data_IF_696361078793
#
_entry.id   IF_696361078793
#
_cell.length_a   1.000
_cell.length_b   1.000
_cell.length_c   1.000
_cell.angle_alpha   90.00
_cell.angle_beta   90.00
_cell.angle_gamma   90.00
#
_symmetry.space_group_name_H-M   'P 1'
#
loop_
_entity.id
_entity.type
_entity.pdbx_description
1 polymer ?
#
# COMPACT_ATOMS: atom_id res chain seq x y z
N UNK A 1 -10.99 -2.56 -0.96
CA UNK A 1 -10.43 -1.69 0.00
C UNK A 1 -9.98 -1.93 1.24
N UNK A 2 -8.96 -1.46 2.15
CA UNK A 2 -8.81 -1.77 4.01
C UNK A 2 -10.07 -1.11 4.45
N UNK A 3 -11.18 -0.70 4.19
CA UNK A 3 -12.41 -0.66 4.77
C UNK A 3 -13.74 -1.59 4.97
N UNK A 4 -12.95 -2.48 3.64
CA UNK A 4 -14.17 -3.77 3.84
C UNK A 4 -14.06 -4.63 5.01
N UNK A 5 -12.63 -4.63 5.87
CA UNK A 5 -12.39 -5.27 6.87
C UNK A 5 -12.73 -4.29 8.25
N UNK A 6 -13.23 -5.14 8.83
CA UNK A 6 -13.54 -5.08 10.37
C UNK A 6 -11.94 -4.32 10.91
N UNK A 7 -12.18 -3.63 12.21
CA UNK A 7 -10.68 -3.27 12.88
C UNK A 7 -10.50 -4.84 13.98
N UNK A 8 -11.52 -5.56 14.15
CA UNK A 8 -11.01 -7.13 14.66
C UNK A 8 -10.34 -7.83 13.55
N UNK A 9 -11.45 -7.82 11.73
CA UNK A 9 -10.77 -9.11 11.11
C UNK A 9 -9.27 -8.16 10.49
N UNK A 10 -8.94 -7.14 10.50
CA UNK A 10 -7.35 -6.41 10.42
C UNK A 10 -6.72 -7.18 11.69
N UNK A 11 -6.80 -7.30 12.69
CA UNK A 11 -6.43 -7.96 14.07
C UNK A 11 -5.93 -9.18 13.68
N UNK A 12 -7.08 -9.98 13.62
CA UNK A 12 -6.94 -11.39 12.92
C UNK A 12 -5.98 -11.51 11.98
N UNK A 13 -6.49 -10.75 11.10
CA UNK A 13 -4.81 -10.99 9.36
C UNK A 13 -3.44 -10.62 10.57
N UNK A 14 -3.27 -9.30 11.42
CA UNK A 14 -2.39 -9.28 11.38
C UNK A 14 -1.26 -10.37 12.39
N UNK A 15 -2.09 -10.71 13.85
CA UNK A 15 -1.91 -11.81 14.15
C UNK A 15 -1.64 -13.12 13.33
N UNK A 16 -2.57 -13.27 12.69
CA UNK A 16 -1.82 -14.32 11.43
C UNK A 16 -0.75 -14.16 10.54
N UNK A 17 -0.59 -13.12 10.38
CA UNK A 17 0.82 -12.72 9.77
C UNK A 17 2.09 -13.43 10.47
N UNK A 18 2.18 -12.45 12.26
CA UNK A 18 2.91 -13.14 13.10
C UNK A 18 3.10 -14.24 13.49
N UNK A 19 1.99 -15.04 13.57
CA UNK A 19 2.56 -16.67 13.52
C UNK A 19 2.91 -17.45 12.61
N UNK A 20 3.04 -16.85 11.22
CA UNK A 20 3.12 -17.12 10.08
C UNK A 20 5.03 -16.85 10.05
N UNK A 21 5.15 -15.72 10.54
CA UNK A 21 6.73 -15.14 10.59
C UNK A 21 7.20 -15.93 11.92
N UNK A 22 7.23 -16.54 13.05
CA UNK A 22 7.83 -17.06 13.64
C UNK A 22 7.33 -18.42 13.56
N UNK A 23 6.51 -18.85 12.42
CA UNK A 23 6.72 -20.58 12.85
C UNK A 23 6.35 -20.69 11.12
N UNK A 24 7.08 -20.32 9.84
CA UNK A 24 7.11 -20.37 8.74
C UNK A 24 6.66 -22.13 8.23
N UNK A 25 7.64 -22.95 9.13
CA UNK A 25 7.38 -24.29 8.82
C UNK A 25 5.95 -24.90 8.84
N UNK A 26 4.78 -24.52 10.18
CA UNK A 26 3.45 -24.95 10.44
C UNK A 26 2.85 -24.25 8.25
N UNK A 27 3.34 -23.76 8.34
CA UNK A 27 2.29 -23.20 7.08
C UNK A 27 2.55 -23.60 5.88
N UNK A 28 3.75 -24.32 5.57
CA UNK A 28 4.68 -24.86 4.25
C UNK A 28 3.15 -25.48 3.33
N UNK A 29 2.16 -26.08 4.05
CA UNK A 29 1.34 -26.98 3.03
C UNK A 29 -0.09 -26.42 3.29
N UNK A 30 -0.08 -25.10 3.64
CA UNK A 30 -1.59 -24.45 3.99
C UNK A 30 -2.21 -23.98 2.60
N UNK A 31 -1.74 -24.05 1.43
CA UNK A 31 -2.07 -23.88 0.64
C UNK A 31 -1.73 -25.16 -0.36
N UNK A 32 -1.60 -26.53 -0.33
CA UNK A 32 -0.93 -27.63 -0.61
C UNK A 32 -2.52 -28.10 -1.85
N UNK A 33 -2.04 -28.08 -3.49
CA UNK A 33 -2.91 -28.08 -4.39
C UNK A 33 -3.72 -27.08 -4.79
N UNK A 34 -3.50 -26.08 -3.71
CA UNK A 34 -4.34 -24.84 -4.59
C UNK A 34 -3.21 -23.81 -5.67
N UNK A 35 -4.16 -23.45 -6.46
CA UNK A 35 -3.58 -22.07 -7.46
C UNK A 35 -3.58 -21.21 -7.06
N UNK A 36 -3.06 -19.76 -7.68
CA UNK A 36 -2.97 -18.30 -7.23
C UNK A 36 -2.65 -17.68 -9.04
N UNK A 37 -3.85 -17.54 -8.73
CA UNK A 37 -3.79 -16.94 -10.61
C UNK A 37 -3.07 -15.37 -10.16
N UNK A 38 -1.86 -14.98 -10.25
CA UNK A 38 -1.25 -13.55 -10.75
C UNK A 38 -1.92 -12.77 -12.06
N UNK A 39 -2.85 -11.52 -11.79
CA UNK A 39 -3.04 -11.08 -13.04
C UNK A 39 -2.99 -9.57 -12.71
N UNK A 40 -1.71 -9.15 -13.13
CA UNK A 40 -0.84 -7.89 -13.42
C UNK A 40 -1.33 -7.11 -14.88
N UNK A 41 -2.12 -6.41 -15.00
CA UNK A 41 -2.39 -5.30 -15.98
C UNK A 41 -1.64 -4.23 -16.04
N UNK A 42 -0.79 -3.96 -15.07
CA UNK A 42 0.18 -2.82 -15.05
C UNK A 42 1.49 -3.58 -14.25
N UNK A 43 2.97 -2.97 -14.98
CA UNK A 43 3.78 -3.64 -14.47
C UNK A 43 4.13 -3.51 -13.17
N UNK A 44 4.41 -4.64 -11.83
CA UNK A 44 4.31 -4.70 -10.87
C UNK A 44 5.57 -5.71 -9.83
N UNK A 45 6.87 -5.07 -10.10
CA UNK A 45 8.02 -6.07 -9.94
C UNK A 45 8.02 -7.11 -8.69
N UNK A 46 7.40 -6.15 -7.36
CA UNK A 46 7.80 -6.55 -6.15
C UNK A 46 6.13 -7.10 -5.43
N UNK A 47 5.04 -6.43 -6.14
CA UNK A 47 3.93 -6.93 -5.31
C UNK A 47 3.63 -8.25 -6.12
N UNK A 48 3.83 -8.31 -7.40
CA UNK A 48 3.54 -9.73 -8.10
C UNK A 48 4.99 -10.44 -7.87
N UNK A 49 5.93 -10.67 -7.66
CA UNK A 49 6.94 -11.28 -6.98
C UNK A 49 7.03 -12.16 -5.29
N UNK A 50 6.00 -10.72 -4.57
CA UNK A 50 5.36 -10.70 -3.31
C UNK A 50 4.14 -11.93 -2.92
N UNK A 51 3.09 -11.86 -3.78
CA UNK A 51 1.97 -12.84 -3.79
C UNK A 51 2.37 -14.56 -4.39
N UNK A 52 3.69 -14.18 -5.81
CA UNK A 52 4.22 -15.58 -5.99
C UNK A 52 5.18 -16.19 -4.88
N UNK A 53 5.75 -15.65 -4.41
CA UNK A 53 6.55 -16.28 -3.35
C UNK A 53 5.38 -16.69 -1.96
N UNK A 54 4.80 -16.24 -1.53
CA UNK A 54 4.14 -16.28 -0.39
C UNK A 54 3.11 -17.44 -0.85
N UNK A 55 2.21 -17.49 -2.06
CA UNK A 55 1.60 -18.57 -2.66
C UNK A 55 2.84 -20.23 -2.40
N UNK A 56 4.01 -19.72 -3.15
CA UNK A 56 5.16 -20.84 -3.47
C UNK A 56 5.23 -21.12 -1.39
N UNK A 57 5.60 -20.51 -0.58
CA UNK A 57 6.18 -20.86 0.32
C UNK A 57 4.58 -21.38 1.24
N UNK A 58 3.73 -21.17 1.18
CA UNK A 58 2.31 -21.71 1.51
C UNK A 58 2.03 -23.29 0.72
N UNK A 59 3.01 -23.76 0.14
CA UNK A 59 2.94 -24.84 -0.62
C UNK A 59 1.52 -25.22 -1.97
N UNK A 60 1.38 -24.11 -2.32
CA UNK A 60 0.71 -23.99 -3.84
C UNK A 60 1.60 -23.86 -4.83
N UNK A 61 0.62 -23.13 -5.99
CA UNK A 61 1.28 -22.88 -7.16
C UNK A 61 0.78 -21.59 -7.64
N UNK A 62 1.64 -20.79 -8.81
CA UNK A 62 1.02 -19.74 -9.09
C UNK A 62 1.01 -19.97 -10.73
N UNK A 63 0.06 -19.42 -11.48
CA UNK A 63 -0.27 -19.47 -12.86
C UNK A 63 -0.73 -17.69 -12.88
N UNK A 64 -0.72 -17.24 -14.21
CA UNK A 64 -1.34 -15.86 -14.52
C UNK A 64 0.03 -15.16 -15.36
N UNK A 65 -0.47 -13.63 -15.78
CA UNK A 65 0.89 -12.87 -16.57
C UNK A 65 1.15 -11.50 -15.76
N UNK A 66 2.32 -10.79 -16.39
CA UNK A 66 2.94 -10.10 -15.45
C UNK A 66 2.29 -8.24 -16.85
N UNK A 67 1.95 -8.63 -17.74
CA UNK A 67 1.56 -7.59 -18.88
C UNK A 67 -0.13 -8.13 -19.01
N UNK A 68 -0.71 -7.26 -19.36
CA UNK A 68 -1.57 -7.36 -20.42
C UNK A 68 -1.50 -7.44 -22.05
N UNK A 69 -0.73 -6.57 -22.38
CA UNK A 69 -0.29 -7.15 -24.00
C UNK A 69 0.16 -8.65 -24.62
N UNK A 70 0.67 -8.86 -23.31
CA UNK A 70 0.95 -10.69 -22.90
C UNK A 70 -0.25 -11.74 -22.73
N UNK A 71 -1.47 -11.07 -22.74
CA UNK A 71 -2.48 -11.83 -22.95
C UNK A 71 -3.29 -11.62 -23.83
N UNK A 72 -4.94 -12.45 -23.58
CA UNK A 72 -5.67 -11.98 -24.49
C UNK A 72 -6.66 -10.47 -24.26
N UNK A 73 -6.79 -9.85 -23.18
CA UNK A 73 -6.74 -8.56 -23.24
C UNK A 73 -6.28 -7.55 -24.01
N UNK A 74 -5.15 -7.66 -24.70
CA UNK A 74 -4.90 -7.35 -26.00
C UNK A 74 -5.45 -7.60 -27.46
N UNK A 75 -6.42 -8.14 -26.83
CA UNK A 75 -7.59 -8.79 -28.13
C UNK A 75 -9.07 -7.84 -27.64
N UNK A 76 -8.85 -7.13 -26.89
CA UNK A 76 -10.16 -6.53 -26.49
C UNK A 76 -11.19 -7.78 -25.40
N UNK A 77 -10.18 -8.90 -25.06
CA UNK A 77 -11.07 -8.98 -23.55
C UNK A 77 -11.10 -8.47 -22.62
N UNK A 78 -12.50 -8.73 -21.81
CA UNK A 78 -12.74 -7.76 -20.70
C UNK A 78 -12.20 -8.30 -19.30
N UNK A 79 -12.39 -7.50 -18.36
CA UNK A 79 -11.84 -7.87 -17.10
C UNK A 79 -12.69 -9.26 -16.21
N UNK A 80 -14.34 -8.83 -16.81
CA UNK A 80 -15.43 -9.88 -16.59
C UNK A 80 -14.78 -11.49 -17.39
N UNK A 81 -14.71 -11.26 -18.55
CA UNK A 81 -14.41 -12.33 -19.21
C UNK A 81 -13.17 -13.00 -18.93
N UNK A 82 -12.58 -12.02 -18.57
CA UNK A 82 -10.25 -12.57 -18.35
C UNK A 82 -10.69 -13.44 -17.01
N UNK A 83 -11.64 -12.80 -16.01
CA UNK A 83 -11.65 -13.86 -14.39
C UNK A 83 -12.41 -14.63 -14.57
N UNK A 84 -13.40 -14.79 -15.33
CA UNK A 84 -15.00 -16.05 -15.78
C UNK A 84 -14.14 -17.32 -16.54
N UNK A 85 -12.81 -17.21 -17.30
CA UNK A 85 -11.39 -18.35 -17.81
C UNK A 85 -10.51 -18.62 -16.62
N UNK A 86 -10.05 -17.32 -15.91
CA UNK A 86 -9.26 -17.69 -15.05
C UNK A 86 -9.99 -18.99 -13.92
N UNK A 87 -11.03 -18.70 -13.16
CA UNK A 87 -11.26 -19.34 -12.30
C UNK A 87 -11.63 -20.96 -12.61
N UNK A 88 -11.66 -21.72 -13.86
CA UNK A 88 -11.75 -22.84 -14.05
C UNK A 88 -9.79 -23.26 -14.14
N UNK A 89 -9.15 -22.21 -14.17
CA UNK A 89 -7.38 -23.08 -13.92
C UNK A 89 -7.26 -22.32 -12.03
N UNK A 90 -7.19 -21.19 -11.74
CA UNK A 90 -7.57 -21.13 -10.50
C UNK A 90 -8.07 -21.50 -9.10
N UNK A 91 -7.79 -21.02 -7.92
CA UNK A 91 -8.64 -21.01 -7.02
C UNK A 91 -9.18 -19.90 -6.44
N UNK A 92 -7.65 -19.07 -6.17
CA UNK A 92 -7.91 -17.03 -6.00
C UNK A 92 -6.82 -16.36 -6.81
N UNK A 93 -7.67 -15.26 -7.05
CA UNK A 93 -6.76 -14.22 -8.10
C UNK A 93 -6.24 -13.17 -6.97
N UNK A 94 -4.93 -12.95 -7.57
CA UNK A 94 -4.52 -11.61 -6.87
C UNK A 94 -4.47 -10.81 -8.63
N UNK A 95 -5.07 -9.66 -8.44
CA UNK A 95 -5.07 -8.54 -9.73
C UNK A 95 -4.99 -7.38 -8.99
N UNK A 96 -3.74 -6.78 -10.05
CA UNK A 96 -3.18 -5.31 -10.11
C UNK A 96 -3.98 -5.08 -10.84
N UNK A 97 -4.94 -3.45 -11.68
CA UNK A 97 -5.21 -3.00 -12.96
C UNK A 97 -4.52 -1.35 -12.84
N UNK A 98 -4.55 -1.01 -13.46
CA UNK A 98 -4.88 0.45 -13.99
C UNK A 98 -5.84 1.41 -14.06
N UNK A 99 -6.87 0.74 -13.67
CA UNK A 99 -8.38 1.33 -13.59
C UNK A 99 -8.59 1.31 -12.15
N UNK A 100 -9.29 1.88 -11.29
CA UNK A 100 -9.59 1.81 -10.23
C UNK A 100 -10.90 1.63 -10.33
N UNK A 101 -11.10 0.19 -9.51
CA UNK A 101 -12.66 -0.18 -9.16
C UNK A 101 -12.30 -1.62 -10.00
N UNK A 102 -11.41 -2.18 -10.81
CA UNK A 102 -11.24 -3.38 -11.48
C UNK A 102 -10.88 -4.24 -11.01
N UNK A 103 -10.54 -4.39 -9.70
CA UNK A 103 -10.76 -5.78 -9.17
C UNK A 103 -11.79 -6.12 -8.69
N UNK A 104 -12.61 -4.97 -8.10
CA UNK A 104 -14.18 -4.97 -7.84
C UNK A 104 -15.04 -5.52 -8.76
N UNK A 105 -14.67 -5.08 -9.56
CA UNK A 105 -15.70 -5.50 -11.11
C UNK A 105 -15.06 -6.87 -11.24
N UNK A 106 -13.92 -7.11 -11.18
CA UNK A 106 -13.33 -8.90 -11.45
C UNK A 106 -13.73 -10.08 -10.69
N UNK A 107 -14.31 -9.36 -8.88
CA UNK A 107 -14.49 -10.39 -7.89
C UNK A 107 -16.23 -10.29 -8.16
N UNK A 108 -16.82 -9.79 -8.82
CA UNK A 108 -18.42 -10.17 -9.02
C UNK A 108 -18.69 -10.97 -10.24
N UNK A 109 -17.78 -11.20 -10.77
CA UNK A 109 -18.00 -12.08 -11.61
C UNK A 109 -16.72 -13.42 -11.65
N UNK A 110 -16.03 -13.34 -11.04
CA UNK A 110 -15.33 -14.70 -10.88
C UNK A 110 -15.48 -15.87 -10.54
N UNK A 111 -16.68 -15.47 -9.25
CA UNK A 111 -16.53 -16.53 -8.38
C UNK A 111 -15.98 -17.59 -7.46
N UNK A 112 -14.37 -17.12 -7.65
CA UNK A 112 -13.47 -17.27 -6.30
C UNK A 112 -13.31 -15.84 -6.01
N UNK A 113 -12.59 -15.68 -4.82
CA UNK A 113 -11.83 -14.74 -4.31
C UNK A 113 -10.89 -14.00 -4.84
N UNK A 114 -10.72 -12.59 -4.78
CA UNK A 114 -10.62 -11.50 -5.69
C UNK A 114 -9.45 -10.93 -4.81
N UNK A 115 -8.20 -10.86 -4.67
CA UNK A 115 -7.51 -9.92 -3.90
C UNK A 115 -6.90 -8.69 -4.73
N UNK A 116 -7.32 -7.33 -4.33
CA UNK A 116 -6.60 -6.59 -4.77
C UNK A 116 -5.33 -5.95 -4.44
N UNK A 117 -4.46 -6.23 -5.65
CA UNK A 117 -3.20 -6.17 -5.22
C UNK A 117 -2.83 -4.75 -6.02
N UNK A 118 -3.56 -3.43 -5.97
CA UNK A 118 -3.34 -2.42 -6.36
C UNK A 118 -4.21 -1.73 -7.51
N UNK A 119 -4.91 -0.21 -7.63
CA UNK A 119 -6.28 -0.07 -8.47
C UNK A 119 -6.05 1.03 -8.94
N UNK A 120 -5.06 1.50 -10.08
CA UNK A 120 -4.72 3.14 -10.55
C UNK A 120 -4.41 3.86 -9.49
N UNK A 121 -5.10 4.85 -8.96
CA UNK A 121 -5.07 5.94 -7.78
C UNK A 121 -5.64 5.93 -6.60
N UNK A 122 -6.57 4.62 -7.05
CA UNK A 122 -7.03 4.23 -5.70
C UNK A 122 -7.06 3.63 -4.26
N UNK A 123 -6.57 2.52 -5.08
CA UNK A 123 -6.34 1.34 -3.17
C UNK A 123 -5.17 1.01 -3.61
N UNK A 124 -4.07 0.40 -2.07
CA UNK A 124 -3.48 -1.03 -2.30
C UNK A 124 -3.72 -1.20 -0.83
N UNK A 125 -4.64 -2.30 -0.61
CA UNK A 125 -5.30 -2.77 0.36
C UNK A 125 -4.19 -3.61 0.98
N UNK A 126 -3.46 -4.67 0.44
CA UNK A 126 -2.73 -5.30 0.65
C UNK A 126 -1.09 -4.53 1.40
N UNK A 127 -0.92 -3.57 0.82
CA UNK A 127 0.61 -2.46 0.93
C UNK A 127 -0.33 -1.70 2.58
N UNK A 128 -1.26 -1.52 2.54
CA UNK A 128 -1.71 -1.36 4.11
C UNK A 128 -1.70 -2.02 5.03
N UNK A 129 -1.69 -3.32 4.64
CA UNK A 129 -2.25 -4.71 5.55
C UNK A 129 -0.84 -4.65 5.88
N UNK A 130 0.29 -4.89 4.94
CA UNK A 130 1.96 -4.45 5.75
C UNK A 130 2.17 -3.54 6.05
N UNK A 131 1.94 -2.12 5.85
CA UNK A 131 2.32 -0.68 6.64
C UNK A 131 1.83 -1.34 8.02
N UNK A 132 0.60 -1.43 8.25
CA UNK A 132 0.11 -1.98 9.57
C UNK A 132 0.58 -3.15 10.62
N UNK A 133 0.86 -4.25 9.74
CA UNK A 133 1.97 -5.18 10.39
C UNK A 133 2.99 -4.16 11.30
N UNK A 134 4.07 -3.67 10.34
CA UNK A 134 5.11 -3.17 10.45
C UNK A 134 5.02 -1.89 11.97
N UNK A 135 3.91 -1.31 11.74
CA UNK A 135 3.45 -0.34 12.89
C UNK A 135 3.04 -1.17 14.27
N UNK A 136 2.54 -2.09 14.25
CA UNK A 136 2.51 -3.27 15.10
C UNK A 136 3.52 -3.43 15.71
N UNK A 137 4.30 -4.08 14.59
CA UNK A 137 5.52 -5.08 15.35
C UNK A 137 6.79 -3.63 16.20
N UNK A 138 6.88 -2.53 15.47
CA UNK A 138 7.84 -1.74 15.93
C UNK A 138 7.04 -0.46 17.12
N UNK A 139 5.86 -0.72 17.32
CA UNK A 139 5.06 0.27 18.19
C UNK A 139 4.00 -0.48 19.03
N UNK A 140 3.94 -1.90 19.05
CA UNK A 140 2.99 -2.18 19.92
C UNK A 140 1.58 -1.98 19.73
N UNK A 141 1.26 -1.19 19.10
CA UNK A 141 -0.35 0.02 19.24
C UNK A 141 -0.33 0.33 18.33
N UNK A 142 -1.69 0.52 17.94
CA UNK A 142 -2.17 1.62 16.63
C UNK A 142 -2.76 2.53 17.37
N UNK A 143 -3.06 2.95 18.85
CA UNK A 143 -3.59 4.16 19.48
C UNK A 143 -2.44 5.12 19.91
N UNK A 144 -3.20 5.94 20.20
CA UNK A 144 -2.69 6.83 20.61
C UNK A 144 -1.12 7.49 19.71
N UNK A 145 -1.19 7.26 18.34
CA UNK A 145 0.35 8.05 17.80
C UNK A 145 -0.24 9.36 16.76
N UNK A 146 1.34 10.30 16.65
CA UNK A 146 1.11 10.74 15.16
C UNK A 146 1.99 10.37 14.59
N UNK A 147 1.63 10.74 13.36
CA UNK A 147 1.66 9.84 11.90
C UNK A 147 2.09 11.02 11.04
N UNK A 148 3.04 11.15 10.48
CA UNK A 148 3.58 12.04 9.02
C UNK A 148 3.77 11.65 7.94
N UNK A 149 2.47 11.80 6.98
CA UNK A 149 2.93 11.58 6.20
C UNK A 149 3.31 12.60 5.35
N UNK A 150 4.97 12.61 4.39
CA UNK A 150 5.33 13.06 3.70
C UNK A 150 5.85 13.08 2.26
N UNK A 151 5.35 13.94 1.44
CA UNK A 151 5.87 13.88 -0.44
C UNK A 151 4.63 13.64 -0.66
N UNK A 152 4.49 12.90 -1.87
CA UNK A 152 2.98 12.34 -2.70
C UNK A 152 2.02 12.11 -1.99
N UNK A 153 0.85 13.10 -1.75
CA UNK A 153 -0.27 13.15 -1.19
C UNK A 153 -1.18 13.09 -2.25
N UNK A 154 -0.62 13.47 -3.22
CA UNK A 154 -1.74 13.93 -4.16
C UNK A 154 -1.89 12.62 -4.89
N UNK A 155 -1.16 11.79 -5.23
CA UNK A 155 -1.12 10.37 -5.87
C UNK A 155 -0.55 9.27 -5.10
N UNK A 156 -0.77 9.48 -4.03
CA UNK A 156 -0.20 8.66 -3.02
C UNK A 156 -1.55 7.29 -2.45
N UNK A 157 -1.70 6.83 -3.64
CA UNK A 157 -2.63 5.90 -2.69
C UNK A 157 -2.66 4.94 -1.90
N UNK A 158 -1.26 4.73 -1.26
CA UNK A 158 -0.52 4.23 -0.17
C UNK A 158 -1.12 4.69 1.22
N UNK A 159 -0.77 5.85 0.98
CA UNK A 159 -1.29 7.28 2.11
C UNK A 159 -2.67 6.81 2.49
N UNK A 160 -3.46 7.22 1.25
CA UNK A 160 -4.99 7.40 1.44
C UNK A 160 -5.53 6.02 1.91
N UNK A 161 -4.99 4.39 1.44
CA UNK A 161 -5.39 3.38 2.49
C UNK A 161 -4.68 3.58 3.49
N UNK A 162 -3.81 3.81 3.87
CA UNK A 162 -3.20 3.98 5.13
C UNK A 162 -3.62 4.93 6.40
N UNK A 163 -4.20 6.41 5.86
CA UNK A 163 -5.22 7.14 6.84
C UNK A 163 -6.96 6.93 6.87
N UNK A 164 -7.23 5.98 5.85
CA UNK A 164 -8.69 5.76 5.84
C UNK A 164 -8.53 3.97 6.97
N UNK A 165 -7.68 3.62 7.27
CA UNK A 165 -7.42 2.45 8.19
C UNK A 165 -7.59 2.61 9.52
N UNK A 166 -6.18 3.95 9.63
CA UNK A 166 -5.86 4.36 10.92
C UNK A 166 -6.91 5.43 11.89
N UNK A 167 -7.46 5.97 10.72
CA UNK A 167 -8.74 6.74 11.39
C UNK A 167 -9.76 6.38 11.89
N UNK A 168 -9.99 4.82 12.09
CA UNK A 168 -10.33 3.95 12.50
C UNK A 168 -9.39 3.78 14.12
N UNK A 169 -8.74 3.91 14.57
CA UNK A 169 -8.47 3.49 15.92
C UNK A 169 -8.65 5.46 16.81
N UNK A 170 -8.26 5.04 17.98
CA UNK A 170 -8.31 6.38 18.70
C UNK A 170 -7.25 6.98 19.26
N UNK A 171 -6.92 8.45 19.03
CA UNK A 171 -5.96 9.32 19.41
C UNK A 171 -5.08 9.32 18.29
N UNK A 172 -5.71 8.90 17.41
CA UNK A 172 -4.71 9.41 16.21
C UNK A 172 -4.51 10.53 15.51
N UNK A 173 -3.37 11.17 15.58
CA UNK A 173 -3.48 12.22 14.51
C UNK A 173 -2.35 12.51 13.74
N UNK A 174 -2.90 12.92 12.52
CA UNK A 174 -2.43 13.31 11.47
C UNK A 174 -1.53 14.11 10.59
N UNK A 175 -0.68 14.20 10.40
CA UNK A 175 0.34 15.24 10.23
C UNK A 175 0.42 14.94 8.50
N UNK A 176 0.47 16.02 7.38
CA UNK A 176 0.33 15.33 6.15
C UNK A 176 1.58 17.21 5.83
N UNK A 177 2.44 16.14 5.11
CA UNK A 177 3.57 17.13 4.45
C UNK A 177 4.07 17.18 3.65
N UNK A 178 3.08 18.23 2.93
CA UNK A 178 3.56 18.38 1.51
C UNK A 178 3.18 19.39 0.58
N UNK A 179 4.25 20.31 -0.23
CA UNK A 179 4.08 21.60 -1.12
C UNK A 179 2.45 21.37 -1.53
N UNK A 180 2.13 23.02 -2.19
CA UNK A 180 0.83 22.65 -2.26
C UNK A 180 0.28 21.82 -2.85
N UNK A 181 1.32 21.74 -4.46
CA UNK A 181 0.96 20.81 -5.47
C UNK A 181 1.06 19.72 -5.37
N UNK A 182 1.62 19.18 -4.73
CA UNK A 182 0.98 17.46 -3.84
C UNK A 182 0.12 17.46 -2.79
N UNK A 183 -0.51 18.00 -2.38
CA UNK A 183 -1.31 18.15 -1.16
C UNK A 183 -2.37 17.23 -1.14
N UNK A 184 -2.66 16.43 -0.07
CA UNK A 184 -3.70 15.66 0.11
C UNK A 184 -4.99 16.20 -0.99
N UNK A 185 -5.95 15.66 -1.63
CA UNK A 185 -7.48 15.45 -2.25
C UNK A 185 -8.05 16.29 -1.32
N UNK A 186 -8.98 17.19 -1.39
CA UNK A 186 -9.94 17.66 -0.90
C UNK A 186 -10.69 16.86 -0.70
N UNK A 187 -11.32 15.87 -1.31
CA UNK A 187 -12.57 14.72 -0.96
C UNK A 187 -12.04 14.32 0.54
N UNK A 188 -10.46 13.87 0.24
CA UNK A 188 -10.11 13.21 1.44
C UNK A 188 -10.20 13.95 2.56
N UNK A 189 -9.25 15.04 2.51
CA UNK A 189 -9.64 16.47 4.00
C UNK A 189 -10.78 16.43 4.31
N UNK A 190 -12.32 16.38 3.36
CA UNK A 190 -13.32 16.53 4.02
C UNK A 190 -13.90 15.27 4.68
N UNK A 191 -13.35 14.10 3.87
CA UNK A 191 -13.49 12.25 4.68
C UNK A 191 -13.36 12.44 6.24
N UNK A 192 -11.83 13.14 6.25
CA UNK A 192 -10.77 13.28 7.53
C UNK A 192 -11.72 14.15 8.30
N UNK A 193 -11.96 15.27 7.93
CA UNK A 193 -13.05 15.89 8.97
C UNK A 193 -14.11 15.83 9.05
N UNK A 194 -15.04 14.63 8.63
CA UNK A 194 -16.05 14.34 9.07
C UNK A 194 -16.10 13.37 10.24
N UNK A 195 -14.50 12.94 10.51
CA UNK A 195 -14.08 11.94 11.58
C UNK A 195 -14.06 12.92 12.68
N UNK A 196 -14.64 12.47 13.71
CA UNK A 196 -14.33 13.26 14.68
C UNK A 196 -13.56 12.60 15.76
N UNK A 197 -13.04 11.21 15.48
CA UNK A 197 -11.83 10.32 15.79
C UNK A 197 -10.54 10.95 15.59
N UNK A 198 -10.48 11.91 14.21
CA UNK A 198 -9.41 12.19 14.20
C UNK A 198 -9.08 12.86 13.88
N UNK A 199 -7.64 13.82 14.46
CA UNK A 199 -7.01 14.98 14.32
C UNK A 199 -5.98 15.16 13.67
N UNK A 200 -6.46 16.03 12.40
CA UNK A 200 -5.06 16.53 11.67
C UNK A 200 -4.50 17.45 11.35
N UNK A 201 -3.48 18.06 10.60
CA UNK A 201 -3.12 19.32 10.35
C UNK A 201 -2.41 18.99 8.79
N UNK A 202 -2.20 20.13 8.26
CA UNK A 202 -1.15 20.50 7.27
C UNK A 202 -0.06 21.40 7.49
N UNK A 203 1.09 20.67 6.97
CA UNK A 203 2.51 21.55 7.24
C UNK A 203 3.05 21.10 5.43
N UNK A 204 4.08 22.04 5.33
CA UNK A 204 5.05 22.54 4.40
C UNK A 204 6.16 21.45 4.01
N UNK A 205 6.99 21.54 5.75
CA UNK A 205 8.40 21.27 6.20
C UNK A 205 8.18 19.64 7.01
N UNK A 206 8.53 18.73 6.74
CA UNK A 206 8.71 17.68 7.79
C UNK A 206 9.60 18.04 8.67
N UNK A 207 10.71 19.56 8.75
CA UNK A 207 11.39 19.76 10.01
C UNK A 207 10.61 20.53 11.41
N UNK A 208 9.74 21.08 11.29
CA UNK A 208 8.45 21.95 12.00
C UNK A 208 7.81 20.81 12.87
N UNK A 209 7.54 19.29 12.39
CA UNK A 209 6.87 18.65 13.13
C UNK A 209 7.70 17.44 13.93
N UNK A 210 8.97 16.99 12.92
CA UNK A 210 9.83 15.93 13.63
C UNK A 210 9.73 15.54 14.98
N UNK A 211 10.00 16.61 15.84
CA UNK A 211 10.34 15.98 17.38
C UNK A 211 8.84 15.83 17.70
N UNK A 212 7.49 15.66 16.52
CA UNK A 212 6.43 15.46 17.11
C UNK A 212 5.99 13.91 17.05
N UNK A 213 6.74 14.03 16.05
CA UNK A 213 6.38 12.47 15.14
C UNK A 213 6.22 11.17 16.03
N UNK A 214 5.68 10.22 16.05
CA UNK A 214 5.90 8.65 16.50
C UNK A 214 6.11 8.10 14.98
N UNK A 215 5.90 8.22 14.14
CA UNK A 215 5.68 7.49 12.72
C UNK A 215 5.80 8.81 11.61
N UNK A 216 7.34 8.41 10.79
CA UNK A 216 7.08 9.17 9.28
C UNK A 216 6.99 8.00 8.32
N UNK A 217 6.11 8.60 7.23
CA UNK A 217 5.80 7.92 6.43
C UNK A 217 6.10 8.39 5.05
N UNK A 218 7.17 8.17 4.25
CA UNK A 218 7.75 8.97 2.98
C UNK A 218 7.27 8.06 2.16
N UNK A 219 6.69 8.94 1.04
CA UNK A 219 6.46 8.41 -0.78
C UNK A 219 7.30 9.58 -1.24
N UNK A 220 7.88 8.51 -2.51
CA UNK A 220 8.07 9.20 -3.21
C UNK A 220 7.36 10.22 -4.56
N UNK A 221 8.44 11.03 -4.99
CA UNK A 221 7.40 12.24 -6.04
C UNK A 221 6.90 11.29 -7.34
N UNK A 222 6.14 10.62 -7.84
CA UNK A 222 5.96 10.24 -8.51
C UNK A 222 6.02 11.13 -10.44
N UNK A 223 7.06 11.30 -10.91
CA UNK A 223 7.27 11.48 -12.04
C UNK A 223 6.12 11.04 -13.09
N UNK A 224 5.79 9.87 -13.47
CA UNK A 224 4.84 9.25 -14.03
C UNK A 224 3.83 10.05 -14.04
N UNK A 225 2.93 10.61 -13.01
CA UNK A 225 1.58 11.18 -12.62
C UNK A 225 1.64 12.64 -13.29
N UNK A 226 2.71 13.58 -13.19
CA UNK A 226 3.14 14.86 -13.64
C UNK A 226 2.88 14.98 -15.24
N UNK A 227 1.94 15.75 -15.68
CA UNK A 227 1.91 16.52 -17.46
C UNK A 227 2.61 17.34 -16.91
N UNK A 228 3.26 18.08 -16.57
CA UNK A 228 4.09 19.08 -16.66
C UNK A 228 5.36 18.95 -15.75
N UNK A 229 6.87 18.46 -16.84
CA UNK A 229 8.11 18.67 -16.18
C UNK A 229 8.79 19.45 -15.36
N UNK A 230 8.15 20.95 -15.66
CA UNK A 230 8.75 21.73 -14.71
C UNK A 230 8.05 21.76 -13.67
N UNK A 231 7.14 21.41 -13.55
CA UNK A 231 6.65 21.40 -11.88
C UNK A 231 7.09 19.90 -11.09
N UNK A 232 7.28 19.16 -12.14
CA UNK A 232 7.99 18.11 -11.25
C UNK A 232 9.13 18.09 -10.77
N UNK A 233 9.98 19.10 -11.61
CA UNK A 233 11.75 19.71 -11.11
C UNK A 233 11.62 19.97 -9.70
N UNK A 234 10.22 21.29 -9.45
CA UNK A 234 10.57 22.24 -9.10
C UNK A 234 9.98 21.21 -7.29
N UNK A 235 9.35 20.13 -7.31
CA UNK A 235 9.26 19.12 -6.09
C UNK A 235 9.86 17.89 -5.92
N UNK A 236 10.37 16.99 -6.90
CA UNK A 236 11.43 16.26 -6.84
C UNK A 236 12.41 15.87 -6.01
N UNK A 237 12.60 17.20 -5.34
CA UNK A 237 13.69 16.76 -4.00
C UNK A 237 13.17 17.80 -3.00
N UNK A 238 11.98 17.74 -2.89
CA UNK A 238 11.07 19.04 -1.67
C UNK A 238 11.66 18.18 -0.36
N UNK A 239 11.50 16.74 -0.72
CA UNK A 239 11.22 15.69 0.58
C UNK A 239 12.60 14.60 0.43
N UNK A 240 13.83 15.46 1.09
CA UNK A 240 15.07 13.95 1.53
C UNK A 240 15.20 14.43 2.87
N UNK A 241 14.66 12.99 3.15
CA UNK A 241 15.36 12.86 4.51
C UNK A 241 17.05 12.46 4.88
N UNK A 242 17.33 13.02 5.61
CA UNK A 242 18.77 13.33 6.19
C UNK A 242 19.42 13.12 7.31
N UNK A 243 20.63 12.99 7.73
CA UNK A 243 21.00 12.69 9.58
C UNK A 243 20.75 14.33 10.00
N UNK A 244 20.33 15.06 9.81
CA UNK A 244 20.19 16.96 10.12
C UNK A 244 19.17 16.81 10.46
N UNK A 245 18.09 16.23 9.60
CA UNK A 245 16.58 16.53 10.24
C UNK A 245 16.10 15.35 11.01
N UNK A 246 16.68 13.89 11.25
CA UNK A 246 16.78 13.09 12.24
C UNK A 246 17.18 13.63 13.16
N UNK A 247 17.78 14.83 13.67
CA UNK A 247 18.64 15.06 14.85
C UNK A 247 17.24 15.45 16.00
N UNK A 248 16.22 15.93 15.51
CA UNK A 248 15.53 16.52 16.88
C UNK A 248 13.75 15.64 16.69
N UNK A 249 14.17 14.24 15.91
CA UNK A 249 13.55 13.29 16.12
C UNK A 249 12.81 12.33 17.26
N UNK A 250 11.99 11.88 17.50
CA UNK A 250 11.88 11.20 18.89
C UNK A 250 12.99 9.53 18.68
N UNK A 251 13.62 9.21 19.76
CA UNK A 251 14.43 8.41 19.67
C UNK A 251 13.64 7.24 18.96
N UNK A 252 12.51 6.90 19.69
CA UNK A 252 11.76 5.47 19.08
C UNK A 252 10.96 5.68 17.53
N UNK A 253 11.20 7.15 17.10
CA UNK A 253 10.55 7.36 16.13
C UNK A 253 10.90 6.37 15.22
N UNK A 254 9.64 5.30 14.05
CA UNK A 254 10.20 4.73 13.05
C UNK A 254 9.44 5.67 11.62
N UNK A 255 10.65 5.33 10.57
CA UNK A 255 10.71 5.24 9.36
C UNK A 255 9.89 4.48 8.23
N UNK A 256 8.95 4.46 7.93
CA UNK A 256 8.40 4.00 6.74
C UNK A 256 8.54 4.71 5.18
N UNK A 257 9.55 3.96 4.71
CA UNK A 257 10.06 4.34 3.30
C UNK A 257 8.78 3.20 2.31
N UNK A 258 8.49 3.96 1.66
CA UNK A 258 7.95 2.53 0.43
C UNK A 258 9.38 2.57 -0.48
N UNK A 259 10.05 1.70 -0.07
CA UNK A 259 11.32 1.03 -0.68
C UNK A 259 11.67 0.23 -0.21
N UNK A 260 11.73 -1.13 -0.62
CA UNK A 260 12.81 -1.93 -0.95
C UNK A 260 14.15 -1.50 -1.22
N UNK A 261 15.41 -2.32 0.07
CA UNK A 261 16.95 -1.13 -0.80
C UNK A 261 16.90 -1.20 -2.36
N UNK A 262 16.95 0.20 -2.80
CA UNK A 262 17.02 0.39 -4.28
C UNK A 262 18.52 0.00 -4.41
N UNK A 263 18.84 -0.77 -5.87
CA UNK A 263 20.16 -0.52 -6.45
C UNK A 263 21.32 0.78 -6.40
N UNK A 264 20.14 1.70 -6.17
CA UNK A 264 21.05 3.07 -5.86
C UNK A 264 21.45 3.23 -4.40
N UNK A 265 20.29 3.20 -3.51
CA UNK A 265 20.77 3.23 -2.37
C UNK A 265 22.28 2.22 -1.78
N UNK A 266 22.16 1.33 -2.66
CA UNK A 266 23.64 1.05 -1.73
C UNK A 266 24.97 1.64 -2.88
N UNK A 267 24.50 2.60 -3.97
CA UNK A 267 26.37 3.69 -4.25
C UNK A 267 26.67 5.24 -3.83
N UNK A 268 25.56 5.12 -2.10
CA UNK A 268 25.71 6.44 -1.97
C UNK A 268 26.70 5.91 -0.10
N UNK A 269 27.26 5.14 -0.08
CA UNK A 269 28.49 5.00 0.88
C UNK A 269 29.87 5.09 0.96
#
# INVERSE_FOLDING_TARGET
DPTDLSVAEIGQIIALAEDIIANRGKYSEACKGKKLATLFYEPSTRTRLSFTSAMLELGGSVIGFSDAASSSVSKGETVADTVRVIRCFADIIAMRHFKEGAPLVGSQYAGIPVINAGDGSHSHPTQTLTDLLTIKREKGRFNNMTIGFCGDLKFGRTVHSLIKALSRYSGIKVILIAPQELRLPDYMLAEMSENSKLEFREVETMEEVMPELDILYMTRVQKERFLDEEEFDRVKNSFVLNPEKLKTAKEDMICLLYTSPSPRDSTSS
#
